data_IF_884416157017
#
_entry.id   IF_884416157017
#
_cell.length_a   1.000
_cell.length_b   1.000
_cell.length_c   1.000
_cell.angle_alpha   90.00
_cell.angle_beta   90.00
_cell.angle_gamma   90.00
#
_symmetry.space_group_name_H-M   'P 1'
#
loop_
_entity.id
_entity.type
_entity.pdbx_description
1 polymer ?
#
# COMPACT_ATOMS: atom_id res chain seq x y z
N UNK A 1 -20.62 11.71 -21.52
CA UNK A 1 -21.02 12.22 -22.70
C UNK A 1 -20.75 11.75 -23.93
N UNK A 2 -19.95 10.84 -23.80
CA UNK A 2 -20.30 9.56 -25.12
C UNK A 2 -21.17 8.74 -25.47
N UNK A 3 -21.41 7.82 -23.78
CA UNK A 3 -22.40 7.30 -23.47
C UNK A 3 -23.49 7.46 -24.17
N UNK A 4 -23.97 8.81 -23.67
CA UNK A 4 -25.33 9.48 -24.28
C UNK A 4 -25.72 9.16 -25.67
N UNK A 5 -24.54 10.05 -25.81
CA UNK A 5 -24.69 9.73 -27.56
C UNK A 5 -24.62 9.04 -28.28
N UNK A 6 -24.20 8.07 -27.80
CA UNK A 6 -23.88 7.03 -29.00
C UNK A 6 -25.29 6.39 -28.58
N UNK A 7 -25.94 6.57 -27.52
CA UNK A 7 -27.40 5.85 -27.51
C UNK A 7 -28.38 6.71 -28.09
N UNK A 8 -27.98 7.97 -28.58
CA UNK A 8 -28.56 8.86 -29.44
C UNK A 8 -28.98 8.72 -30.84
N UNK A 9 -27.65 8.48 -31.54
CA UNK A 9 -27.19 8.13 -32.10
C UNK A 9 -27.50 6.63 -33.10
N UNK A 10 -28.80 5.79 -31.92
CA UNK A 10 -28.68 4.78 -32.39
C UNK A 10 -28.23 3.37 -32.44
N UNK A 11 -26.73 3.15 -31.65
CA UNK A 11 -26.03 2.70 -31.58
C UNK A 11 -25.55 1.94 -30.45
N UNK A 12 -25.95 0.57 -30.44
CA UNK A 12 -26.83 -0.19 -29.03
C UNK A 12 -25.54 -0.17 -27.99
N UNK A 13 -25.84 -0.24 -26.60
CA UNK A 13 -24.32 -0.58 -26.18
C UNK A 13 -24.08 -2.26 -25.81
N UNK A 14 -22.68 -2.59 -26.07
CA UNK A 14 -22.47 -4.40 -25.49
C UNK A 14 -21.92 -4.39 -24.06
N UNK A 15 -22.41 -5.63 -24.15
CA UNK A 15 -21.33 -5.85 -22.69
C UNK A 15 -19.70 -5.26 -22.49
N UNK A 16 -19.73 -5.34 -23.62
CA UNK A 16 -17.98 -4.28 -23.21
C UNK A 16 -18.59 -2.62 -22.72
N UNK A 17 -19.52 -2.28 -23.32
CA UNK A 17 -19.69 -1.21 -23.23
C UNK A 17 -20.12 -0.47 -21.66
N UNK A 18 -20.76 -1.31 -21.12
CA UNK A 18 -21.47 -1.09 -19.87
C UNK A 18 -20.34 -0.97 -18.82
N UNK A 19 -19.46 -1.69 -18.53
CA UNK A 19 -18.27 -1.52 -17.82
C UNK A 19 -17.29 -0.60 -17.34
N UNK A 20 -17.26 0.17 -18.84
CA UNK A 20 -16.95 1.58 -18.83
C UNK A 20 -17.75 2.86 -18.37
N UNK A 21 -18.72 2.91 -18.40
CA UNK A 21 -19.74 3.33 -18.00
C UNK A 21 -20.30 3.45 -16.87
N UNK A 22 -20.09 1.67 -16.05
CA UNK A 22 -20.46 2.07 -14.57
C UNK A 22 -19.27 2.68 -13.85
N UNK A 23 -18.02 2.26 -14.61
CA UNK A 23 -16.86 2.76 -13.81
C UNK A 23 -16.66 4.62 -13.59
N UNK A 24 -17.62 4.82 -14.87
CA UNK A 24 -17.60 6.46 -15.15
C UNK A 24 -18.49 6.66 -13.65
N UNK A 25 -19.70 6.30 -13.60
CA UNK A 25 -21.08 6.56 -12.45
C UNK A 25 -20.04 6.27 -11.24
N UNK A 26 -19.11 5.09 -11.12
CA UNK A 26 -18.54 4.98 -9.80
C UNK A 26 -17.75 6.13 -9.37
N UNK A 27 -16.89 6.54 -10.25
CA UNK A 27 -15.87 7.69 -9.86
C UNK A 27 -16.61 8.89 -9.82
N UNK A 28 -17.68 9.01 -10.19
CA UNK A 28 -18.62 10.24 -9.84
C UNK A 28 -19.77 9.75 -8.74
N UNK A 29 -19.64 9.19 -8.46
CA UNK A 29 -20.48 8.93 -6.97
C UNK A 29 -21.84 8.69 -7.13
N UNK A 30 -22.30 8.75 -8.74
CA UNK A 30 -23.25 9.03 -9.31
C UNK A 30 -24.53 7.88 -9.24
N UNK A 31 -25.86 7.54 -8.08
CA UNK A 31 -26.49 6.49 -8.07
C UNK A 31 -27.38 6.62 -9.04
N UNK A 32 -28.32 7.87 -9.80
CA UNK A 32 -29.20 7.56 -10.15
C UNK A 32 -28.78 7.66 -11.71
N UNK A 33 -27.81 7.92 -12.26
CA UNK A 33 -27.17 7.55 -13.56
C UNK A 33 -26.90 6.03 -13.49
N UNK A 34 -25.79 5.57 -12.43
CA UNK A 34 -25.94 4.19 -12.23
C UNK A 34 -26.82 3.45 -12.43
N UNK A 35 -28.25 3.91 -11.68
CA UNK A 35 -29.50 2.94 -12.06
C UNK A 35 -30.14 3.14 -13.16
N UNK A 36 -30.21 4.04 -14.41
CA UNK A 36 -30.39 4.19 -14.95
C UNK A 36 -29.24 3.37 -16.00
N UNK A 37 -28.59 3.07 -15.87
CA UNK A 37 -27.35 2.28 -16.94
C UNK A 37 -27.19 0.79 -16.36
N UNK A 38 -28.34 0.52 -15.19
CA UNK A 38 -28.25 -0.70 -14.65
C UNK A 38 -29.45 -1.11 -15.60
N UNK A 39 -31.10 -0.12 -15.24
CA UNK A 39 -32.11 -0.59 -16.38
C UNK A 39 -31.76 -0.72 -17.82
N UNK A 40 -31.18 -0.37 -18.36
CA UNK A 40 -30.19 -0.29 -19.57
C UNK A 40 -29.82 -1.66 -19.44
N UNK A 41 -29.13 -2.49 -18.95
CA UNK A 41 -28.50 -3.52 -18.67
C UNK A 41 -29.26 -4.39 -19.40
N UNK A 42 -30.37 -4.53 -18.35
CA UNK A 42 -31.46 -5.60 -18.09
C UNK A 42 -32.38 -5.59 -19.40
N UNK A 43 -32.49 -4.30 -19.87
CA UNK A 43 -33.67 -4.14 -21.21
C UNK A 43 -32.58 -4.51 -22.52
N UNK A 44 -31.03 -4.29 -22.72
CA UNK A 44 -30.54 -5.10 -23.77
C UNK A 44 -30.35 -6.27 -23.39
N UNK A 45 -30.65 -7.20 -22.29
CA UNK A 45 -30.30 -8.69 -22.15
C UNK A 45 -28.81 -8.98 -21.10
N UNK A 46 -27.90 -7.56 -20.93
CA UNK A 46 -26.47 -8.51 -20.35
C UNK A 46 -27.19 -8.10 -18.92
N UNK A 47 -28.01 -8.54 -18.29
CA UNK A 47 -28.63 -8.94 -16.77
C UNK A 47 -27.87 -10.08 -16.17
N UNK A 48 -27.15 -10.92 -17.08
CA UNK A 48 -27.05 -12.40 -16.47
C UNK A 48 -25.99 -12.16 -17.12
N UNK A 49 -24.76 -11.55 -17.36
CA UNK A 49 -23.36 -11.04 -17.26
C UNK A 49 -22.24 -11.53 -16.48
N UNK A 50 -21.56 -12.11 -15.75
CA UNK A 50 -21.12 -12.05 -14.66
C UNK A 50 -20.13 -10.91 -14.85
N UNK A 51 -18.93 -10.57 -15.91
CA UNK A 51 -18.48 -9.51 -15.45
C UNK A 51 -19.40 -8.25 -15.75
N UNK A 52 -20.18 -7.53 -15.80
CA UNK A 52 -21.12 -6.55 -16.00
C UNK A 52 -21.91 -6.49 -14.12
N UNK A 53 -22.38 -7.93 -13.85
CA UNK A 53 -22.88 -8.18 -12.58
C UNK A 53 -21.60 -7.76 -11.56
N UNK A 54 -20.42 -8.31 -11.70
CA UNK A 54 -19.40 -7.86 -10.54
C UNK A 54 -18.98 -6.71 -10.90
N UNK A 55 -19.14 -5.97 -11.74
CA UNK A 55 -18.81 -4.42 -11.77
C UNK A 55 -20.16 -3.57 -10.95
N UNK A 56 -21.10 -3.85 -11.52
CA UNK A 56 -23.00 -3.48 -10.78
C UNK A 56 -22.50 -3.69 -8.82
N UNK A 57 -22.00 -4.88 -8.34
CA UNK A 57 -21.82 -4.71 -7.21
C UNK A 57 -21.25 -3.93 -6.42
N UNK A 58 -19.96 -3.67 -6.94
CA UNK A 58 -18.71 -2.42 -6.67
C UNK A 58 -19.04 -1.35 -6.89
N UNK A 59 -20.42 -1.28 -7.83
CA UNK A 59 -20.63 0.09 -8.07
C UNK A 59 -21.61 0.76 -6.95
N UNK A 60 -22.34 -0.34 -6.58
CA UNK A 60 -23.64 -0.15 -5.34
C UNK A 60 -23.21 -0.33 -4.30
N UNK A 61 -21.66 -0.74 -3.68
CA UNK A 61 -20.78 -0.83 -2.52
C UNK A 61 -20.52 0.54 -2.40
N UNK A 62 -19.16 1.22 -3.47
CA UNK A 62 -19.37 2.60 -3.29
C UNK A 62 -19.96 3.98 -3.21
N UNK A 63 -21.41 3.30 -3.99
CA UNK A 63 -21.87 4.69 -3.93
C UNK A 63 -22.87 4.22 -2.55
N UNK A 64 -22.32 3.30 -1.27
CA UNK A 64 -23.63 3.54 0.08
C UNK A 64 -24.62 2.61 -0.24
N UNK A 65 -24.54 1.82 -1.27
CA UNK A 65 -26.34 1.08 -1.10
C UNK A 65 -26.01 -0.69 -1.20
N UNK A 66 -25.48 -0.97 -0.33
CA UNK A 66 -25.09 -2.13 -0.27
C UNK A 66 -26.20 -3.33 -0.18
N UNK A 67 -27.57 -3.03 0.14
CA UNK A 67 -28.98 -3.73 -0.25
C UNK A 67 -28.78 -3.73 -1.85
N UNK A 68 -28.48 -3.07 -2.23
CA UNK A 68 -28.74 -3.53 -4.06
C UNK A 68 -27.84 -4.21 -4.65
N UNK A 69 -26.61 -3.89 -4.14
CA UNK A 69 -25.15 -4.61 -3.93
C UNK A 69 -25.46 -6.27 -4.15
N UNK A 70 -25.94 -6.31 -2.80
CA UNK A 70 -25.93 -7.78 -2.32
C UNK A 70 -27.44 -8.60 -3.20
N UNK A 71 -28.12 -7.74 -3.23
CA UNK A 71 -29.94 -8.17 -4.30
C UNK A 71 -29.36 -8.66 -5.73
N UNK A 72 -28.00 -7.98 -6.63
CA UNK A 72 -27.36 -8.39 -7.35
C UNK A 72 -26.65 -9.37 -7.44
N UNK A 73 -25.76 -9.32 -6.48
CA UNK A 73 -25.20 -10.66 -6.04
C UNK A 73 -25.83 -12.32 -5.71
N UNK A 74 -27.20 -11.89 -4.91
CA UNK A 74 -28.34 -12.85 -4.87
C UNK A 74 -28.49 -13.57 -6.10
N UNK A 75 -28.78 -12.63 -7.28
CA UNK A 75 -29.83 -13.24 -8.27
C UNK A 75 -28.35 -13.24 -9.06
N UNK A 76 -27.16 -13.47 -8.83
CA UNK A 76 -26.36 -13.91 -10.29
C UNK A 76 -26.40 -15.42 -10.59
N UNK A 77 -26.45 -16.05 -11.39
CA UNK A 77 -26.82 -17.43 -11.53
C UNK A 77 -25.47 -18.20 -11.46
N UNK A 78 -24.60 -17.34 -11.72
CA UNK A 78 -23.14 -18.36 -11.69
C UNK A 78 -22.23 -17.19 -10.85
N UNK A 79 -21.40 -17.37 -9.94
CA UNK A 79 -20.59 -16.92 -9.04
C UNK A 79 -19.33 -17.53 -9.13
N UNK A 80 -18.13 -16.11 -9.53
CA UNK A 80 -16.74 -16.74 -9.75
C UNK A 80 -15.92 -15.88 -8.33
N UNK A 81 -14.88 -16.06 -8.08
CA UNK A 81 -14.14 -15.48 -7.40
C UNK A 81 -13.94 -14.14 -7.31
N UNK A 82 -13.73 -13.59 -8.21
CA UNK A 82 -14.14 -11.61 -8.50
C UNK A 82 -15.48 -11.74 -7.74
N UNK A 83 -17.00 -12.54 -8.27
CA UNK A 83 -18.11 -11.91 -7.59
C UNK A 83 -17.96 -11.69 -6.24
N UNK A 84 -17.44 -13.07 -5.37
CA UNK A 84 -17.55 -13.57 -3.74
C UNK A 84 -16.82 -12.52 -3.38
N UNK A 85 -15.40 -11.97 -3.29
CA UNK A 85 -14.31 -11.02 -3.63
C UNK A 85 -14.60 -9.82 -3.50
N UNK A 86 -15.41 -9.14 -4.70
CA UNK A 86 -16.34 -7.68 -4.45
C UNK A 86 -17.68 -7.35 -3.43
N UNK A 87 -17.66 -8.40 -3.32
CA UNK A 87 -19.11 -8.29 -2.41
C UNK A 87 -17.97 -8.38 -0.59
N UNK A 88 -16.95 -9.19 -0.54
CA UNK A 88 -16.70 -9.31 0.88
C UNK A 88 -15.64 -7.73 0.78
N UNK A 89 -15.19 -7.25 -0.41
CA UNK A 89 -14.15 -6.17 0.25
C UNK A 89 -15.48 -5.22 0.04
N UNK A 90 -16.62 -5.02 -1.07
CA UNK A 90 -17.67 -4.05 -0.32
C UNK A 90 -18.32 -3.93 0.98
N UNK A 91 -18.46 -5.13 1.66
CA UNK A 91 -18.90 -5.38 2.97
C UNK A 91 -18.01 -4.60 3.86
N UNK A 92 -16.75 -4.90 3.95
CA UNK A 92 -16.09 -4.71 4.56
C UNK A 92 -15.36 -3.15 4.56
N UNK A 93 -15.91 -2.53 3.56
CA UNK A 93 -15.81 -1.31 3.30
C UNK A 93 -16.49 -0.49 3.90
N UNK A 94 -17.91 -0.85 4.31
CA UNK A 94 -18.88 -0.48 4.85
C UNK A 94 -19.21 -0.66 6.32
N UNK A 95 -17.70 -1.37 6.90
CA UNK A 95 -17.77 -1.74 8.05
C UNK A 95 -18.85 -2.78 8.98
N UNK A 96 -19.52 -3.83 7.91
CA UNK A 96 -20.16 -4.88 7.95
C UNK A 96 -18.92 -6.07 8.23
N UNK A 97 -18.53 -6.16 8.77
CA UNK A 97 -17.48 -7.29 8.88
C UNK A 97 -17.83 -8.54 9.29
N UNK A 98 -19.33 -8.64 10.04
CA UNK A 98 -19.70 -10.24 10.18
C UNK A 98 -20.63 -10.51 9.08
N UNK A 99 -20.99 -9.71 8.31
CA UNK A 99 -21.69 -9.95 6.85
C UNK A 99 -20.57 -10.53 6.04
N UNK A 100 -19.43 -9.73 5.73
CA UNK A 100 -18.09 -10.00 4.89
C UNK A 100 -17.55 -11.38 5.53
N UNK A 101 -17.83 -11.60 7.05
CA UNK A 101 -16.97 -13.51 7.33
C UNK A 101 -18.08 -13.89 6.44
N UNK A 102 -19.46 -14.00 6.70
CA UNK A 102 -20.39 -15.34 6.52
C UNK A 102 -20.48 -15.33 4.92
N UNK A 103 -20.37 -14.34 4.06
CA UNK A 103 -19.91 -14.75 2.85
C UNK A 103 -18.29 -15.67 2.38
N UNK A 104 -17.57 -15.04 2.81
CA UNK A 104 -16.00 -15.77 2.89
C UNK A 104 -16.33 -17.04 2.96
N UNK A 105 -17.04 -17.57 4.48
CA UNK A 105 -17.54 -19.02 4.75
C UNK A 105 -18.12 -19.59 3.71
N UNK A 106 -18.78 -18.87 2.94
CA UNK A 106 -20.06 -19.58 1.88
C UNK A 106 -19.44 -19.86 0.70
N UNK A 107 -17.74 -19.40 0.39
CA UNK A 107 -16.99 -19.72 -0.93
C UNK A 107 -16.85 -21.29 -0.86
N UNK A 108 -17.27 -21.52 -1.93
CA UNK A 108 -17.33 -23.31 -2.37
C UNK A 108 -15.95 -23.61 -2.34
N UNK A 109 -14.82 -23.15 -3.13
CA UNK A 109 -13.58 -23.00 -2.89
C UNK A 109 -12.93 -21.91 -2.88
N UNK A 110 -12.53 -21.82 -1.49
CA UNK A 110 -11.77 -20.39 -1.50
C UNK A 110 -10.28 -20.43 -2.14
N UNK A 111 -9.74 -19.76 -2.57
CA UNK A 111 -8.13 -19.10 -2.90
C UNK A 111 -7.84 -18.33 -2.44
N UNK A 112 -6.23 -18.10 -2.27
CA UNK A 112 -5.63 -17.28 -2.09
C UNK A 112 -5.81 -15.58 -2.07
N UNK A 113 -6.51 -15.49 -3.12
CA UNK A 113 -7.18 -14.16 -3.33
C UNK A 113 -8.63 -13.97 -2.59
N UNK A 114 -9.52 -14.67 -1.90
CA UNK A 114 -10.45 -14.82 -1.03
C UNK A 114 -9.68 -14.66 -0.10
N UNK A 115 -8.95 -15.49 0.47
CA UNK A 115 -8.42 -15.29 1.50
C UNK A 115 -7.99 -14.02 2.13
N UNK A 116 -6.95 -13.16 1.11
CA UNK A 116 -5.79 -12.21 1.21
C UNK A 116 -6.81 -11.11 1.48
N UNK A 117 -7.94 -11.19 0.92
CA UNK A 117 -9.20 -9.61 0.97
C UNK A 117 -9.65 -9.97 1.90
N UNK A 118 -10.28 -11.20 2.74
CA UNK A 118 -10.86 -11.36 3.80
C UNK A 118 -9.78 -11.48 5.26
N UNK A 119 -8.56 -11.51 4.95
CA UNK A 119 -7.34 -11.11 6.15
C UNK A 119 -7.14 -9.58 5.99
N UNK A 120 -6.89 -8.92 4.94
CA UNK A 120 -6.71 -7.45 4.84
C UNK A 120 -7.63 -6.97 5.51
N UNK A 121 -8.93 -7.17 5.45
CA UNK A 121 -10.27 -6.72 5.63
C UNK A 121 -10.18 -6.50 7.16
N UNK A 122 -9.80 -7.70 7.77
CA UNK A 122 -9.64 -7.89 9.19
C UNK A 122 -8.87 -6.85 9.77
N UNK A 123 -7.11 -6.49 9.28
CA UNK A 123 -6.35 -5.55 9.64
C UNK A 123 -6.73 -4.10 9.38
N UNK A 124 -7.47 -3.81 8.47
CA UNK A 124 -7.96 -2.55 7.92
C UNK A 124 -9.10 -2.17 9.26
N UNK A 125 -9.57 -2.64 9.79
CA UNK A 125 -10.69 -2.39 10.86
C UNK A 125 -10.40 -2.66 12.55
N UNK A 126 -8.84 -3.09 12.38
CA UNK A 126 -8.29 -3.17 13.48
C UNK A 126 -8.40 -4.35 14.57
N UNK A 127 -9.01 -5.42 13.73
CA UNK A 127 -9.24 -6.91 14.45
C UNK A 127 -7.65 -7.82 14.02
N UNK A 128 -6.71 -7.40 14.67
CA UNK A 128 -5.25 -8.19 14.37
C UNK A 128 -5.80 -9.50 14.66
N UNK A 129 -6.34 -9.83 16.11
CA UNK A 129 -6.37 -11.34 15.99
C UNK A 129 -7.19 -11.93 15.18
N UNK A 130 -8.24 -12.12 14.97
CA UNK A 130 -9.25 -12.48 13.85
C UNK A 130 -8.73 -12.48 12.38
N UNK A 131 -7.60 -11.64 11.98
CA UNK A 131 -6.83 -11.70 11.13
C UNK A 131 -5.67 -12.72 10.93
N UNK A 132 -5.29 -12.56 12.11
CA UNK A 132 -4.04 -13.75 12.42
C UNK A 132 -4.76 -15.19 12.40
N UNK A 133 -5.56 -15.56 12.75
CA UNK A 133 -6.66 -16.76 12.96
C UNK A 133 -7.22 -17.27 11.59
N UNK A 134 -7.77 -16.47 10.68
CA UNK A 134 -7.54 -16.33 9.46
C UNK A 134 -6.41 -17.09 8.55
N UNK A 135 -5.15 -16.38 8.93
CA UNK A 135 -4.06 -16.94 8.44
C UNK A 135 -3.63 -18.29 8.97
N UNK A 136 -3.59 -17.88 10.39
CA UNK A 136 -3.78 -19.70 10.78
C UNK A 136 -4.36 -20.74 10.08
N UNK A 137 -5.83 -20.38 9.90
CA UNK A 137 -6.54 -21.31 9.13
C UNK A 137 -6.48 -21.74 7.75
N UNK A 138 -6.21 -20.56 6.76
CA UNK A 138 -5.54 -20.70 5.07
C UNK A 138 -4.37 -21.55 5.46
N UNK A 139 -3.75 -21.50 6.28
CA UNK A 139 -2.23 -22.43 6.05
C UNK A 139 -2.90 -23.64 6.72
N UNK A 140 -3.57 -24.20 7.19
CA UNK A 140 -4.60 -25.47 7.87
C UNK A 140 -4.85 -25.96 6.60
N UNK A 141 -5.77 -25.13 5.94
CA UNK A 141 -6.51 -25.64 4.69
C UNK A 141 -5.37 -25.92 3.30
N UNK A 142 -4.18 -25.92 3.65
CA UNK A 142 -3.04 -25.61 2.53
C UNK A 142 -3.07 -24.71 1.59
N UNK A 143 -3.55 -23.70 1.71
CA UNK A 143 -4.14 -22.61 0.62
C UNK A 143 -2.72 -21.87 1.09
N UNK A 144 -1.15 -21.54 0.19
CA UNK A 144 -0.30 -20.75 0.32
C UNK A 144 -0.11 -19.24 -0.19
N UNK A 145 -0.32 -18.46 1.13
CA UNK A 145 0.16 -16.91 0.36
C UNK A 145 1.19 -16.81 -0.59
N UNK A 146 0.84 -16.18 -1.58
CA UNK A 146 2.20 -15.03 -2.52
C UNK A 146 3.03 -14.44 -1.89
N UNK A 147 3.82 -13.83 -2.76
CA UNK A 147 4.36 -12.64 -2.44
C UNK A 147 3.30 -11.76 -1.99
N UNK A 148 2.71 -10.89 -3.07
CA UNK A 148 1.63 -9.99 -3.39
C UNK A 148 0.84 -10.00 -1.87
N UNK A 149 0.39 -11.38 -1.55
CA UNK A 149 -0.33 -11.24 -0.07
C UNK A 149 0.80 -10.81 1.18
N UNK A 150 1.95 -11.27 1.15
CA UNK A 150 2.71 -11.24 2.33
C UNK A 150 2.97 -9.94 2.21
N UNK A 151 3.25 -8.99 1.01
CA UNK A 151 3.59 -7.87 1.24
C UNK A 151 2.03 -7.11 1.56
N UNK A 152 1.02 -7.22 1.13
CA UNK A 152 -0.30 -6.92 1.54
C UNK A 152 -0.25 -6.90 2.87
N UNK A 153 -0.28 -8.06 3.70
CA UNK A 153 -0.31 -8.43 5.30
C UNK A 153 0.74 -7.53 6.39
N UNK A 154 1.79 -7.42 5.26
CA UNK A 154 2.80 -6.78 6.28
C UNK A 154 2.63 -4.96 6.19
N UNK A 155 2.40 -4.43 4.94
CA UNK A 155 2.09 -3.13 5.16
C UNK A 155 0.66 -3.13 6.08
N UNK A 156 -0.20 -3.77 5.78
CA UNK A 156 -1.39 -3.71 6.65
C UNK A 156 -1.11 -3.85 8.65
N UNK A 157 0.15 -4.52 8.81
CA UNK A 157 0.46 -4.35 9.90
C UNK A 157 1.32 -3.01 10.37
N UNK A 158 1.87 -2.73 9.43
CA UNK A 158 2.95 -1.43 9.53
C UNK A 158 1.76 -0.25 10.06
N UNK A 159 0.77 -0.16 8.77
CA UNK A 159 -0.05 1.31 9.05
C UNK A 159 -0.83 0.49 10.71
N UNK A 160 -0.56 -0.18 11.23
CA UNK A 160 -1.40 -0.85 12.96
C UNK A 160 -0.26 -0.51 13.52
N UNK A 161 0.66 -0.61 13.35
CA UNK A 161 2.23 -0.64 14.34
C UNK A 161 1.90 -2.58 15.27
N UNK A 162 1.28 -3.15 14.62
CA UNK A 162 1.34 -4.42 14.67
C UNK A 162 2.68 -5.76 14.85
N UNK A 163 3.30 -5.44 15.59
CA UNK A 163 5.04 -6.41 15.68
C UNK A 163 4.70 -7.83 15.21
N UNK A 164 3.61 -8.21 16.24
CA UNK A 164 3.44 -10.04 16.62
C UNK A 164 3.06 -10.64 15.31
N UNK A 165 1.99 -10.01 15.04
CA UNK A 165 1.19 -10.42 13.64
C UNK A 165 2.37 -10.25 12.69
N UNK A 166 3.36 -9.24 12.35
CA UNK A 166 4.21 -9.03 11.32
C UNK A 166 5.66 -10.33 11.55
N UNK A 167 5.78 -10.43 13.18
CA UNK A 167 6.96 -11.83 13.07
C UNK A 167 6.11 -12.87 12.49
N UNK A 168 5.54 -13.33 12.65
CA UNK A 168 4.07 -14.30 12.40
C UNK A 168 4.64 -14.59 10.84
N UNK A 169 3.91 -13.43 10.13
CA UNK A 169 4.62 -13.18 8.75
C UNK A 169 5.44 -13.56 8.08
N UNK A 170 6.68 -13.29 8.78
CA UNK A 170 8.21 -13.09 8.55
C UNK A 170 8.43 -14.41 8.46
N UNK A 171 8.14 -15.21 10.15
CA UNK A 171 8.84 -17.06 10.15
C UNK A 171 7.70 -17.38 9.35
N UNK A 172 6.76 -17.35 8.68
CA UNK A 172 6.03 -18.21 7.50
C UNK A 172 6.66 -17.83 6.28
N UNK A 173 6.95 -16.85 6.05
CA UNK A 173 7.93 -16.70 5.00
C UNK A 173 9.38 -17.58 4.92
N UNK A 174 10.01 -17.30 5.70
CA UNK A 174 11.36 -18.48 5.90
C UNK A 174 10.73 -19.78 6.35
N UNK A 175 9.73 -20.25 6.91
CA UNK A 175 9.31 -21.66 7.19
C UNK A 175 9.05 -22.40 5.90
N UNK A 176 8.45 -21.57 5.21
CA UNK A 176 7.65 -22.07 3.94
C UNK A 176 8.94 -21.71 2.80
N UNK A 177 10.08 -21.29 2.61
CA UNK A 177 10.98 -21.15 1.85
C UNK A 177 10.34 -19.95 0.49
N UNK A 178 9.64 -18.59 1.16
CA UNK A 178 9.11 -17.79 0.26
C UNK A 178 10.34 -17.05 -0.04
N UNK A 179 10.54 -16.50 -0.80
CA UNK A 179 11.77 -15.44 -1.18
C UNK A 179 11.63 -14.24 -0.82
N UNK A 180 12.41 -13.82 0.19
CA UNK A 180 12.34 -12.60 0.86
C UNK A 180 13.10 -11.55 -0.46
N UNK A 181 12.44 -11.69 -1.28
CA UNK A 181 12.54 -10.12 -2.63
C UNK A 181 12.77 -8.97 -2.44
N UNK A 182 12.91 -8.22 -3.21
CA UNK A 182 13.32 -6.61 -3.42
C UNK A 182 11.93 -6.31 -2.23
N UNK A 183 10.83 -6.69 -2.94
CA UNK A 183 9.55 -6.01 -2.67
C UNK A 183 9.17 -6.43 -1.31
N UNK A 184 9.16 -7.42 -0.74
CA UNK A 184 8.75 -8.04 0.46
C UNK A 184 9.50 -7.70 1.90
N UNK A 185 11.05 -7.55 1.13
CA UNK A 185 12.59 -7.32 2.52
C UNK A 185 12.09 -5.90 2.22
N UNK A 186 11.81 -5.05 1.31
CA UNK A 186 11.82 -3.76 2.14
C UNK A 186 10.50 -3.49 2.32
N UNK A 187 9.06 -4.12 2.24
CA UNK A 187 8.13 -3.61 3.22
C UNK A 187 8.36 -4.42 4.65
N UNK A 188 9.13 -5.22 4.79
CA UNK A 188 9.37 -5.71 6.58
C UNK A 188 10.57 -5.36 6.88
N UNK A 189 11.49 -4.51 6.47
CA UNK A 189 12.38 -3.49 6.69
C UNK A 189 11.16 -2.61 7.51
N UNK A 190 10.58 -1.85 6.79
CA UNK A 190 9.21 -0.61 6.76
C UNK A 190 8.98 -1.05 8.04
N UNK A 191 7.99 -2.32 8.01
CA UNK A 191 7.49 -2.79 9.13
C UNK A 191 7.70 -2.49 10.55
N UNK A 192 9.44 -3.68 10.68
CA UNK A 192 9.55 -3.69 11.59
C UNK A 192 10.32 -1.98 12.31
N UNK A 193 10.89 -1.15 11.22
CA UNK A 193 11.43 0.14 11.74
C UNK A 193 10.09 0.77 12.08
N UNK A 194 8.59 0.70 11.54
CA UNK A 194 7.84 1.91 12.28
C UNK A 194 6.99 0.58 13.49
N UNK A 195 7.61 -0.52 13.34
CA UNK A 195 6.65 -1.12 14.88
C UNK A 195 8.08 -0.93 15.86
N UNK A 196 9.05 -0.22 15.98
CA UNK A 196 10.07 0.33 17.04
C UNK A 196 11.43 -0.80 17.42
N UNK A 197 11.61 -1.94 16.37
CA UNK A 197 11.81 -3.19 16.21
C UNK A 197 13.74 -2.91 15.20
N UNK A 198 14.22 -2.49 15.52
CA UNK A 198 15.33 -1.98 14.33
C UNK A 198 16.25 -3.23 14.18
N UNK A 199 16.27 -3.65 15.03
CA UNK A 199 17.35 -5.51 15.31
C UNK A 199 16.69 -5.92 13.94
N UNK A 200 15.21 -6.37 14.25
CA UNK A 200 14.91 -7.00 13.11
C UNK A 200 15.03 -6.63 11.44
N UNK A 201 14.80 -5.45 11.65
CA UNK A 201 14.87 -5.11 10.14
C UNK A 201 16.23 -4.93 9.78
N UNK A 202 17.54 -4.66 10.17
CA UNK A 202 18.75 -5.15 10.22
C UNK A 202 18.88 -6.61 9.76
N UNK A 203 18.79 -7.49 10.13
CA UNK A 203 18.34 -8.70 9.94
C UNK A 203 18.01 -8.94 8.86
N UNK A 204 16.69 -8.56 8.40
CA UNK A 204 15.99 -8.66 7.34
C UNK A 204 16.44 -8.10 6.30
N UNK A 205 17.54 -7.00 6.05
CA UNK A 205 18.24 -6.67 5.08
C UNK A 205 19.49 -6.55 4.84
N UNK A 206 20.23 -7.60 5.79
CA UNK A 206 21.68 -8.52 5.85
C UNK A 206 21.31 -9.83 5.03
N UNK A 207 20.44 -10.46 5.38
CA UNK A 207 19.69 -11.64 4.73
C UNK A 207 19.05 -11.26 3.58
N UNK A 208 18.24 -10.18 2.62
CA UNK A 208 18.08 -10.36 1.77
C UNK A 208 19.41 -10.38 0.91
N UNK A 209 18.78 -11.43 -0.47
CA UNK A 209 19.69 -11.75 -1.41
C UNK A 209 20.00 -10.59 -2.45
N UNK A 210 18.93 -10.06 -2.56
CA UNK A 210 19.09 -8.77 -3.59
C UNK A 210 18.49 -7.79 -2.82
N UNK A 211 19.12 -6.80 -2.91
CA UNK A 211 19.28 -5.39 -2.56
C UNK A 211 18.87 -4.42 -3.70
N UNK A 212 18.01 -3.60 -3.86
CA UNK A 212 17.59 -2.58 -4.31
C UNK A 212 17.97 -1.09 -3.81
N UNK A 213 17.90 -0.23 -4.56
CA UNK A 213 18.10 1.25 -4.07
C UNK A 213 16.45 1.47 -2.88
N UNK A 214 15.28 1.22 -3.33
CA UNK A 214 14.32 1.20 -2.57
C UNK A 214 14.80 0.53 -0.84
N UNK A 215 15.30 -0.36 -1.44
CA UNK A 215 15.95 -1.20 -0.03
C UNK A 215 17.20 -0.72 0.41
N UNK A 216 17.73 -0.16 0.07
CA UNK A 216 18.87 0.96 0.92
C UNK A 216 18.63 2.15 1.38
N UNK A 217 17.56 2.75 0.59
CA UNK A 217 16.90 3.68 1.21
C UNK A 217 16.03 3.66 2.43
N UNK A 218 15.39 2.36 2.21
CA UNK A 218 14.05 2.26 3.23
C UNK A 218 15.46 1.59 4.85
N UNK A 219 16.45 1.01 4.96
CA UNK A 219 17.07 0.97 5.52
C UNK A 219 18.09 2.27 6.01
N UNK A 220 18.41 2.65 5.40
CA UNK A 220 19.54 3.86 5.71
C UNK A 220 18.61 5.10 6.32
N UNK A 221 17.37 5.41 6.10
CA UNK A 221 16.37 6.00 6.68
C UNK A 221 15.97 5.42 7.92
N UNK A 222 15.50 4.15 8.31
CA UNK A 222 15.44 3.33 9.40
C UNK A 222 16.74 3.62 10.12
N UNK A 223 17.39 3.80 9.73
CA UNK A 223 18.47 3.92 11.12
C UNK A 223 18.51 5.04 11.79
N UNK A 224 19.06 6.10 10.43
CA UNK A 224 18.76 7.59 10.67
C UNK A 224 17.39 8.10 11.99
N UNK A 225 16.19 7.50 11.77
CA UNK A 225 14.88 8.16 12.46
C UNK A 225 15.29 7.24 13.55
N UNK A 226 15.96 5.87 14.09
CA UNK A 226 15.71 5.03 15.42
C UNK A 226 17.24 5.50 16.01
N UNK A 227 17.88 6.81 15.15
CA UNK A 227 18.99 7.51 16.27
C UNK A 227 20.38 6.94 16.15
N UNK A 228 20.21 5.76 15.17
CA UNK A 228 21.46 5.09 14.63
C UNK A 228 22.54 5.89 13.47
N UNK A 229 22.49 7.17 13.73
CA UNK A 229 23.07 7.95 12.60
C UNK A 229 24.32 7.17 12.11
N UNK A 230 25.39 6.84 13.20
CA UNK A 230 26.41 6.17 12.54
C UNK A 230 26.77 5.58 11.57
N UNK A 231 25.43 4.16 12.01
CA UNK A 231 25.47 3.09 11.04
C UNK A 231 24.69 3.61 9.66
N UNK A 232 23.88 4.71 9.63
CA UNK A 232 23.13 4.87 9.13
C UNK A 232 24.00 5.50 7.67
N UNK A 233 25.11 6.18 7.96
CA UNK A 233 26.33 6.82 7.36
C UNK A 233 27.71 6.04 6.51
N UNK A 234 27.59 4.70 7.79
CA UNK A 234 28.14 3.93 7.55
C UNK A 234 27.73 2.51 6.05
N UNK A 235 26.48 2.46 6.22
CA UNK A 235 25.23 2.02 5.38
C UNK A 235 25.68 2.71 4.33
N UNK A 236 25.25 3.99 3.67
CA UNK A 236 25.43 4.73 3.39
C UNK A 236 26.46 4.88 2.28
N UNK A 237 27.98 4.62 2.97
CA UNK A 237 29.32 4.44 2.65
C UNK A 237 29.44 3.06 1.57
N UNK A 238 28.77 1.77 2.57
CA UNK A 238 28.72 1.01 1.57
C UNK A 238 28.12 0.90 0.03
N UNK A 239 26.71 1.24 0.34
CA UNK A 239 25.71 1.92 -1.03
C UNK A 239 26.76 2.26 -2.17
N UNK A 240 27.34 3.50 -1.42
CA UNK A 240 28.18 3.88 -3.02
C UNK A 240 29.53 2.92 -2.98
N UNK A 241 30.17 2.53 -2.26
CA UNK A 241 31.06 0.93 -2.74
C UNK A 241 30.74 0.26 -3.37
N UNK A 242 29.47 -0.41 -3.52
CA UNK A 242 28.79 -1.39 -4.19
C UNK A 242 28.24 -0.59 -6.01
N UNK A 243 28.44 0.69 -5.58
CA UNK A 243 28.05 1.58 -7.13
C UNK A 243 26.05 1.37 -6.97
N UNK A 244 25.59 1.57 -5.87
CA UNK A 244 24.28 1.85 -5.92
C UNK A 244 24.37 3.52 -6.09
N UNK A 245 23.71 4.42 -7.51
CA UNK A 245 23.53 5.68 -7.12
C UNK A 245 22.30 5.96 -5.86
N UNK A 246 22.60 6.60 -5.32
CA UNK A 246 21.76 8.05 -4.42
C UNK A 246 20.60 8.41 -5.05
N UNK A 247 19.71 8.60 -4.85
CA UNK A 247 18.88 9.16 -5.36
C UNK A 247 18.34 10.57 -3.70
N UNK A 248 17.48 11.36 -4.09
CA UNK A 248 16.98 12.40 -3.06
C UNK A 248 16.04 11.58 -1.56
N UNK A 249 15.92 10.37 -1.94
CA UNK A 249 15.15 9.84 -1.04
C UNK A 249 16.52 9.08 0.30
N UNK A 250 17.56 8.50 -0.49
CA UNK A 250 18.57 8.48 0.35
C UNK A 250 19.17 9.58 1.14
N UNK A 251 18.98 10.98 0.26
CA UNK A 251 19.87 12.00 1.10
C UNK A 251 19.30 12.72 2.24
N UNK A 252 17.76 12.10 2.43
CA UNK A 252 16.88 12.62 3.62
C UNK A 252 17.29 11.41 4.89
N UNK A 253 17.57 10.43 4.36
CA UNK A 253 18.23 9.29 5.32
C UNK A 253 19.42 9.93 5.81
N UNK A 254 20.25 10.22 5.38
CA UNK A 254 21.69 10.28 5.25
C UNK A 254 21.56 11.83 6.40
N UNK A 255 21.09 12.61 5.81
CA UNK A 255 20.60 13.82 6.54
C UNK A 255 19.94 13.72 7.70
N UNK A 256 19.08 13.13 8.12
CA UNK A 256 18.53 12.40 8.89
C UNK A 256 19.52 12.22 10.30
N UNK A 257 20.60 11.03 9.37
CA UNK A 257 21.84 10.62 10.20
C UNK A 257 22.12 11.52 11.27
N UNK A 258 22.79 12.64 10.60
CA UNK A 258 23.65 13.90 10.47
C UNK A 258 23.17 14.65 11.68
N UNK A 259 21.46 14.78 11.56
CA UNK A 259 20.97 15.23 12.45
C UNK A 259 20.88 14.90 13.96
N UNK A 260 20.69 13.60 13.94
CA UNK A 260 20.76 12.32 15.04
C UNK A 260 21.95 12.53 15.62
N UNK A 261 23.27 12.60 15.23
CA UNK A 261 24.78 12.69 15.77
C UNK A 261 25.09 14.21 15.85
N UNK A 262 23.94 14.69 15.39
CA UNK A 262 24.78 16.72 15.85
C UNK A 262 25.52 17.02 15.42
N UNK A 263 26.15 16.58 14.05
CA UNK A 263 27.00 16.54 12.82
C UNK A 263 27.13 18.05 11.73
N UNK A 264 26.80 19.19 12.20
CA UNK A 264 26.56 20.25 11.25
C UNK A 264 27.64 19.87 10.05
N UNK A 265 28.71 20.24 10.13
CA UNK A 265 29.53 19.71 9.12
C UNK A 265 29.36 18.74 8.33
N UNK A 266 29.09 18.01 8.82
CA UNK A 266 28.98 16.63 8.12
C UNK A 266 27.44 16.97 7.11
N UNK A 267 26.61 16.98 7.28
CA UNK A 267 25.33 17.47 7.07
C UNK A 267 25.29 18.58 5.57
N UNK A 268 26.40 19.59 6.16
CA UNK A 268 26.06 20.50 5.21
C UNK A 268 26.75 19.92 4.14
N UNK A 269 27.88 19.16 4.68
CA UNK A 269 29.16 18.42 3.19
C UNK A 269 28.43 17.26 2.42
N UNK A 270 27.24 16.69 3.08
CA UNK A 270 26.19 16.05 2.27
C UNK A 270 25.35 16.57 1.19
N UNK A 271 24.37 17.86 2.13
CA UNK A 271 23.87 18.76 1.33
C UNK A 271 24.52 19.08 0.08
N UNK A 272 25.68 19.83 0.25
CA UNK A 272 26.64 20.03 -1.11
C UNK A 272 27.21 19.09 -2.18
N UNK A 273 27.73 17.72 -1.16
CA UNK A 273 27.69 16.68 -2.19
C UNK A 273 26.44 16.05 -3.20
N UNK A 274 25.45 16.04 -2.56
CA UNK A 274 24.09 15.86 -3.00
C UNK A 274 23.95 16.81 -4.80
N UNK A 275 24.04 17.70 -4.19
CA UNK A 275 23.47 18.92 -5.32
C UNK A 275 24.63 18.77 -6.11
N UNK A 276 25.66 19.37 -5.84
CA UNK A 276 27.26 19.28 -6.93
C UNK A 276 27.80 18.14 -7.02
N UNK A 277 27.56 16.86 -6.67
CA UNK A 277 27.98 15.79 -7.60
C UNK A 277 27.21 14.66 -7.45
N UNK A 278 26.19 14.62 -7.18
CA UNK A 278 24.84 13.91 -7.66
C UNK A 278 24.22 14.38 -8.45
N UNK A 279 23.77 15.73 -8.49
CA UNK A 279 22.68 16.58 -9.17
C UNK A 279 21.55 16.11 -9.31
N UNK A 280 21.66 16.24 -7.51
CA UNK A 280 19.94 15.81 -7.16
C UNK A 280 19.61 17.40 -6.54
N UNK A 281 18.38 17.78 -7.39
CA UNK A 281 17.73 18.82 -6.78
C UNK A 281 17.31 18.68 -5.28
N UNK A 282 17.25 19.99 -4.35
CA UNK A 282 16.59 19.71 -3.15
C UNK A 282 14.92 19.45 -2.90
N UNK A 283 14.40 18.97 -2.45
CA UNK A 283 13.24 19.05 -1.99
C UNK A 283 12.71 19.69 -0.61
N UNK A 284 11.77 19.67 -0.52
CA UNK A 284 11.33 19.95 1.00
C UNK A 284 11.85 19.62 1.97
N UNK A 285 11.87 17.88 2.16
CA UNK A 285 12.35 17.16 3.40
C UNK A 285 13.49 17.38 3.32
N UNK A 286 14.65 17.65 2.39
CA UNK A 286 16.03 17.99 2.70
C UNK A 286 16.07 19.42 3.73
N UNK A 287 15.57 20.58 3.40
CA UNK A 287 15.86 21.57 4.42
C UNK A 287 14.90 21.39 5.38
N UNK A 288 14.06 20.56 5.65
CA UNK A 288 13.61 20.30 7.12
C UNK A 288 14.22 19.22 7.76
N UNK A 289 15.28 18.54 7.17
CA UNK A 289 16.58 17.76 7.69
C UNK A 289 17.60 19.28 8.54
N UNK A 290 18.04 19.88 7.57
CA UNK A 290 18.72 20.97 7.40
C UNK A 290 18.42 21.83 8.32
N UNK A 291 17.27 22.22 8.93
CA UNK A 291 16.76 22.95 9.66
C UNK A 291 16.81 22.65 11.24
N UNK A 292 16.45 21.57 11.05
CA UNK A 292 16.34 20.52 11.90
C UNK A 292 18.05 20.59 12.94
N UNK A 293 18.76 20.07 11.80
CA UNK A 293 20.51 20.61 12.22
C UNK A 293 20.62 21.75 12.76
N UNK A 294 20.86 22.92 12.18
CA UNK A 294 20.62 24.00 12.45
C UNK A 294 20.09 24.35 13.59
N UNK A 295 19.07 24.18 14.51
CA UNK A 295 18.30 24.26 15.28
C UNK A 295 18.74 23.71 16.48
N UNK A 296 19.22 22.34 16.48
CA UNK A 296 19.93 21.55 17.74
C UNK A 296 20.94 22.32 17.99
N UNK A 297 21.67 22.99 16.75
CA UNK A 297 23.88 23.15 16.96
C UNK A 297 23.43 24.78 17.52
N UNK A 298 22.08 25.63 17.81
CA UNK A 298 22.00 26.81 17.88
C UNK A 298 22.51 27.67 16.85
N UNK A 299 22.25 27.58 15.56
CA UNK A 299 22.76 27.75 14.51
C UNK A 299 21.35 28.78 14.04
N UNK A 300 21.10 29.76 14.57
CA UNK A 300 19.41 29.93 14.40
C UNK A 300 18.85 30.81 12.66
N UNK A 301 20.49 31.56 12.68
CA UNK A 301 20.63 32.47 10.87
C UNK A 301 20.49 31.32 9.91
N UNK A 302 20.86 30.23 9.92
CA UNK A 302 21.20 29.29 8.68
C UNK A 302 19.59 28.12 8.81
N UNK A 303 19.40 28.00 9.94
CA UNK A 303 17.95 27.39 10.40
C UNK A 303 16.77 28.34 9.77
N UNK A 304 16.72 30.15 9.85
CA UNK A 304 16.08 30.95 8.98
C UNK A 304 15.91 30.78 7.68
N UNK A 305 17.11 31.01 6.89
CA UNK A 305 17.41 30.78 5.68
C UNK A 305 16.86 29.06 4.94
N UNK A 306 17.07 28.25 5.88
CA UNK A 306 16.08 27.16 5.16
C UNK A 306 15.10 27.21 5.35
N UNK A 307 14.45 27.52 6.35
CA UNK A 307 12.50 27.68 6.05
C UNK A 307 12.52 28.33 5.36
N UNK A 308 12.85 29.45 4.81
CA UNK A 308 12.97 30.11 3.64
C UNK A 308 12.54 29.49 1.98
N UNK A 309 13.57 28.73 1.78
CA UNK A 309 13.59 27.60 0.83
C UNK A 309 12.42 27.26 0.85
N UNK A 310 11.94 26.39 1.53
CA UNK A 310 10.47 25.69 1.89
C UNK A 310 9.67 26.39 0.93
N UNK A 311 9.39 27.50 1.19
CA UNK A 311 8.32 28.28 0.79
C UNK A 311 7.97 29.28 0.17
N UNK A 312 9.16 28.98 -0.45
CA UNK A 312 9.37 29.52 -1.93
C UNK A 312 9.05 28.79 -3.08
N UNK A 313 8.64 26.88 -2.91
CA UNK A 313 8.32 26.27 -4.22
C UNK A 313 6.92 26.35 -4.00
N UNK A 314 5.92 26.54 -5.15
CA UNK A 314 5.02 25.98 -5.45
C UNK A 314 4.67 24.72 -5.63
N UNK A 315 3.24 24.06 -5.16
CA UNK A 315 2.51 23.31 -5.42
C UNK A 315 2.14 22.61 -6.94
#
# INVERSE_FOLDING_TARGET
MLYKNMVCQGIAADKFTFPFVIKACTNFLSIDLGKVVHGSLIKYGFSGDVFVQNNLIDFYFKCGHTRFALKVFEKMRVRNVVSWTTVISGLISCGDLQEARRIFDEIPSKNVVSWTAMINGYIRNQQPEEALELFKRMQAENIFPNEYTMVSLIKACTEMGILTLGRGIHDYAIKNCIEIGVYLGTALIDMYSKCGSIKDAIEVFETMPRKSLPTWNSMITSLGVHGLGQEALNLFSEMERVNVKPDAITFIGVLCACVHIKNVKEGCAYFTRMTQHYGIAPIPEHYECMTELYARSNNLDEAFKSTKAISIEPD
#
